data_IF_913061562741
#
_entry.id   IF_913061562741
#
_cell.length_a   1.000
_cell.length_b   1.000
_cell.length_c   1.000
_cell.angle_alpha   90.00
_cell.angle_beta   90.00
_cell.angle_gamma   90.00
#
_symmetry.space_group_name_H-M   'P 1'
#
loop_
_entity.id
_entity.type
_entity.pdbx_description
1 polymer ?
#
# COMPACT_ATOMS: atom_id res chain seq x y z
N UNK A 1 -2.91 -0.21 -10.39
CA UNK A 1 -3.86 0.84 -9.60
C UNK A 1 -4.55 1.99 -10.39
N UNK A 2 -3.59 2.28 -11.97
CA UNK A 2 -4.28 3.82 -12.21
C UNK A 2 -6.13 2.85 -13.14
N UNK A 3 -6.21 2.01 -13.44
CA UNK A 3 -7.58 1.34 -13.49
C UNK A 3 -7.94 1.32 -12.42
N UNK A 4 -7.83 0.89 -10.75
CA UNK A 4 -8.72 1.11 -10.25
C UNK A 4 -9.11 2.17 -9.70
N UNK A 5 -8.43 3.59 -9.70
CA UNK A 5 -8.29 4.77 -9.93
C UNK A 5 -9.92 4.83 -11.29
N UNK A 6 -9.36 4.41 -12.13
CA UNK A 6 -10.48 4.90 -13.49
C UNK A 6 -12.02 4.18 -12.87
N UNK A 7 -12.11 3.34 -12.71
CA UNK A 7 -13.01 2.38 -12.36
C UNK A 7 -13.78 2.67 -10.94
N UNK A 8 -13.39 3.47 -9.98
CA UNK A 8 -13.59 4.21 -9.17
C UNK A 8 -14.10 5.80 -9.23
N UNK A 9 -14.00 6.02 -10.35
CA UNK A 9 -13.69 7.67 -10.77
C UNK A 9 -12.81 8.63 -10.06
N UNK A 10 -12.04 8.05 -9.62
CA UNK A 10 -10.96 8.49 -8.39
C UNK A 10 -9.71 9.13 -8.90
N UNK A 11 -9.32 10.44 -8.06
CA UNK A 11 -7.97 10.98 -8.73
C UNK A 11 -7.26 10.46 -7.50
N UNK A 12 -5.98 10.43 -8.16
CA UNK A 12 -4.64 9.88 -7.05
C UNK A 12 -4.77 10.46 -5.73
N UNK A 13 -4.90 11.45 -5.70
CA UNK A 13 -4.90 12.69 -4.33
C UNK A 13 -6.07 12.56 -3.78
N UNK A 14 -7.33 11.61 -4.36
CA UNK A 14 -8.30 11.10 -2.92
C UNK A 14 -7.72 9.84 -2.26
N UNK A 15 -7.15 9.09 -2.34
CA UNK A 15 -6.18 7.98 -1.68
C UNK A 15 -5.09 8.66 -0.75
N UNK A 16 -5.53 8.17 0.49
CA UNK A 16 -4.86 8.85 1.35
C UNK A 16 -4.19 7.60 2.24
N UNK A 17 -3.56 6.63 1.65
CA UNK A 17 -2.82 5.67 1.86
C UNK A 17 -3.04 4.32 0.97
N UNK A 18 -1.71 3.93 1.12
CA UNK A 18 -1.12 2.71 0.18
C UNK A 18 -0.50 1.39 0.96
N UNK A 19 -1.44 0.74 0.89
CA UNK A 19 -1.29 -0.58 1.45
C UNK A 19 -0.11 -1.54 0.50
N UNK A 20 1.42 -1.40 0.71
CA UNK A 20 2.10 -1.89 -0.42
C UNK A 20 1.84 -3.71 -0.58
N UNK A 21 2.20 -4.00 -1.54
CA UNK A 21 2.21 -5.97 -1.85
C UNK A 21 3.80 -5.96 -0.94
N UNK A 22 4.83 -5.20 -0.86
CA UNK A 22 6.18 -4.94 -0.44
C UNK A 22 6.68 -6.19 0.60
N UNK A 23 7.35 -7.12 -0.30
CA UNK A 23 7.53 -8.57 -0.24
C UNK A 23 9.19 -8.39 0.51
N UNK A 24 9.95 -7.16 0.61
CA UNK A 24 10.94 -7.22 1.48
C UNK A 24 11.96 -7.74 0.06
N UNK A 25 11.87 -7.49 -0.93
CA UNK A 25 13.01 -8.12 -2.15
C UNK A 25 13.22 -7.01 -3.01
N UNK A 26 14.25 -6.60 -3.12
CA UNK A 26 14.53 -5.56 -4.20
C UNK A 26 14.12 -5.19 -4.94
N UNK A 27 13.64 -6.26 -5.64
CA UNK A 27 13.16 -5.92 -7.63
C UNK A 27 11.83 -5.81 -7.19
N UNK A 28 10.96 -6.52 -5.99
CA UNK A 28 9.55 -5.66 -5.92
C UNK A 28 9.55 -4.28 -5.57
N UNK A 29 10.24 -4.00 -4.24
CA UNK A 29 10.01 -2.65 -3.66
C UNK A 29 11.00 -1.64 -4.16
N UNK A 30 11.44 -1.74 -5.03
CA UNK A 30 11.84 -0.54 -5.61
C UNK A 30 10.72 -0.43 -7.38
N UNK A 31 10.37 -1.18 -7.83
CA UNK A 31 9.39 -1.43 -8.87
C UNK A 31 8.25 -0.93 -8.23
N UNK A 32 7.87 -1.31 -7.05
CA UNK A 32 6.38 -0.69 -6.62
C UNK A 32 6.76 0.97 -5.98
N UNK A 33 8.17 0.47 -4.99
CA UNK A 33 7.96 1.96 -4.84
C UNK A 33 7.84 3.35 -5.56
N UNK A 34 8.37 2.85 -7.02
CA UNK A 34 8.75 3.70 -8.12
C UNK A 34 7.01 4.50 -8.39
N UNK A 35 6.25 2.91 -8.98
CA UNK A 35 4.54 2.90 -9.35
C UNK A 35 4.13 3.09 -8.41
N UNK A 36 3.65 3.29 -7.15
CA UNK A 36 3.25 3.99 -6.21
C UNK A 36 3.73 5.98 -6.79
N UNK A 37 4.74 5.98 -6.44
CA UNK A 37 5.46 7.41 -6.46
C UNK A 37 4.90 8.12 -7.83
N UNK A 38 4.95 7.45 -9.02
CA UNK A 38 4.78 8.12 -10.66
C UNK A 38 3.29 7.93 -10.64
N UNK A 39 2.08 7.37 -9.72
CA UNK A 39 0.60 7.35 -9.90
C UNK A 39 0.45 8.50 -8.75
N UNK A 40 0.90 8.41 -7.45
CA UNK A 40 0.19 9.14 -6.33
C UNK A 40 1.50 10.10 -5.73
N UNK A 41 2.38 10.72 -6.13
CA UNK A 41 3.31 11.40 -6.05
C UNK A 41 3.92 11.04 -5.18
N UNK A 42 5.30 12.04 -4.42
CA UNK A 42 5.60 11.48 -3.48
C UNK A 42 5.58 11.74 -1.36
N UNK A 43 3.88 11.95 -1.91
CA UNK A 43 3.89 12.64 -0.42
C UNK A 43 2.46 11.65 0.08
N UNK A 44 1.89 10.56 -0.69
CA UNK A 44 0.73 9.71 -0.39
C UNK A 44 1.47 8.54 0.77
N UNK A 45 1.25 8.65 1.90
CA UNK A 45 1.88 7.49 2.74
C UNK A 45 1.72 6.03 2.27
N UNK A 46 2.49 5.43 2.63
CA UNK A 46 2.57 3.95 1.97
C UNK A 46 3.07 2.73 3.04
N UNK A 47 2.79 1.77 3.40
CA UNK A 47 3.33 0.60 4.14
C UNK A 47 3.29 -0.77 3.92
N UNK A 48 4.18 -1.55 4.09
CA UNK A 48 4.17 -2.99 4.09
C UNK A 48 3.94 -3.58 5.20
N UNK A 49 2.75 -4.51 5.48
CA UNK A 49 2.93 -5.34 6.58
C UNK A 49 2.99 -6.22 6.70
N UNK A 50 3.49 -7.42 5.81
CA UNK A 50 4.19 -8.47 5.68
C UNK A 50 5.18 -9.22 6.51
N UNK A 51 6.12 -7.68 7.18
CA UNK A 51 6.79 -7.87 8.29
C UNK A 51 6.39 -8.29 9.70
N UNK A 52 4.89 -8.08 9.69
CA UNK A 52 4.15 -8.52 10.63
C UNK A 52 3.96 -9.87 10.71
N UNK A 53 3.16 -10.25 9.68
CA UNK A 53 2.39 -11.59 9.45
C UNK A 53 2.79 -12.63 8.66
N UNK A 54 3.70 -12.15 7.91
CA UNK A 54 4.45 -12.82 7.02
C UNK A 54 3.68 -13.12 5.78
N UNK A 55 4.67 -13.42 4.11
CA UNK A 55 3.85 -13.62 3.15
C UNK A 55 2.64 -14.66 3.37
N UNK A 56 1.68 -14.40 3.25
CA UNK A 56 0.88 -15.78 3.10
C UNK A 56 -0.19 -16.19 2.05
N UNK A 57 0.63 -15.68 0.70
CA UNK A 57 0.52 -16.26 -0.55
C UNK A 57 -0.72 -16.04 -1.06
N UNK A 58 -1.61 -16.84 -1.31
CA UNK A 58 -2.73 -16.96 -1.94
C UNK A 58 -3.89 -15.94 -1.03
N UNK A 59 -3.21 -16.31 0.68
CA UNK A 59 -4.34 -15.34 1.39
C UNK A 59 -3.68 -14.27 1.67
N UNK A 60 -2.55 -13.66 1.29
CA UNK A 60 -2.20 -11.94 1.06
C UNK A 60 -2.85 -11.28 1.16
N UNK A 61 -3.66 -11.14 0.04
CA UNK A 61 -4.64 -10.05 -0.63
C UNK A 61 -5.59 -9.60 0.31
N UNK A 62 -6.60 -10.90 0.89
CA UNK A 62 -7.38 -10.56 1.44
C UNK A 62 -7.18 -10.35 2.91
N UNK A 63 -6.12 -10.50 3.55
CA UNK A 63 -5.22 -9.91 5.14
C UNK A 63 -4.89 -8.29 4.95
N UNK A 64 -3.94 -8.07 3.69
CA UNK A 64 -3.78 -7.09 3.21
C UNK A 64 -4.95 -6.01 2.93
N UNK A 65 -5.88 -6.20 2.58
CA UNK A 65 -7.10 -5.91 2.12
C UNK A 65 -8.19 -5.26 3.61
N UNK A 66 -7.81 -6.20 4.32
CA UNK A 66 -8.43 -6.32 5.98
C UNK A 66 -7.73 -5.24 6.30
N UNK A 67 -6.63 -4.70 6.37
CA UNK A 67 -5.39 -4.09 7.01
C UNK A 67 -5.86 -2.29 6.65
N UNK A 68 -6.09 -2.58 5.22
CA UNK A 68 -6.52 -1.29 4.56
C UNK A 68 -7.77 -0.87 4.87
N UNK A 69 -8.70 -2.26 5.22
CA UNK A 69 -10.34 -1.45 6.03
C UNK A 69 -9.78 -0.98 7.14
N UNK A 70 -8.79 -1.39 8.00
CA UNK A 70 -8.69 -1.51 9.67
C UNK A 70 -7.91 -0.04 9.55
N UNK A 71 -7.58 0.04 8.20
CA UNK A 71 -6.80 1.70 8.68
C UNK A 71 -7.72 2.61 8.65
N UNK A 72 -8.82 2.89 7.26
CA UNK A 72 -9.87 3.72 7.17
C UNK A 72 -11.05 3.47 8.53
N UNK A 73 -11.38 2.20 9.21
CA UNK A 73 -12.09 2.33 10.51
C UNK A 73 -11.66 2.93 10.89
N UNK A 74 -10.50 2.44 11.90
CA UNK A 74 -9.73 3.28 13.10
C UNK A 74 -9.18 4.51 12.53
N UNK A 75 -8.87 4.90 11.81
CA UNK A 75 -7.96 6.63 11.67
C UNK A 75 -6.40 6.17 12.10
N UNK A 76 -5.92 5.19 11.62
CA UNK A 76 -4.60 5.19 11.39
C UNK A 76 -4.28 4.26 10.67
N UNK A 77 -2.99 4.59 10.30
CA UNK A 77 -2.30 4.06 9.28
C UNK A 77 -1.00 3.51 9.76
N UNK A 78 -0.92 1.81 9.72
CA UNK A 78 0.02 1.38 10.16
C UNK A 78 1.29 1.30 9.83
N UNK A 79 2.55 1.16 10.62
CA UNK A 79 4.00 1.17 10.00
C UNK A 79 4.26 0.12 9.27
N UNK A 80 5.70 -0.01 8.53
CA UNK A 80 5.96 -1.13 8.15
C UNK A 80 6.98 -2.00 9.18
N UNK A 81 6.38 -3.01 9.41
CA UNK A 81 6.56 -3.57 10.61
C UNK A 81 8.06 -3.92 10.36
N UNK A 82 9.13 -4.28 11.69
CA UNK A 82 10.46 -4.55 11.96
C UNK A 82 11.30 -3.66 10.23
N UNK A 83 11.07 -2.74 10.31
CA UNK A 83 11.78 -1.59 9.00
C UNK A 83 12.61 -0.96 10.22
N UNK A 84 13.98 -0.79 10.06
CA UNK A 84 14.33 0.31 10.47
C UNK A 84 14.74 1.36 10.10
N UNK A 85 15.14 1.43 8.93
CA UNK A 85 15.68 2.05 7.53
C UNK A 85 15.24 1.34 6.19
N UNK A 86 14.58 2.60 5.35
CA UNK A 86 14.16 2.61 4.45
C UNK A 86 15.71 2.91 3.11
N UNK A 87 15.76 1.76 2.16
CA UNK A 87 16.88 1.66 1.04
C UNK A 87 16.53 2.91 0.49
N UNK A 88 17.67 3.40 0.09
CA UNK A 88 18.07 4.52 -0.58
C UNK A 88 17.27 4.50 -2.39
N UNK A 89 17.23 3.85 -2.46
CA UNK A 89 16.17 3.36 -3.80
C UNK A 89 14.66 3.60 -3.71
N UNK A 90 14.25 3.88 -2.09
CA UNK A 90 12.85 4.08 -2.12
C UNK A 90 11.55 5.22 -2.47
N UNK A 91 11.35 4.97 -3.53
CA UNK A 91 10.74 6.41 -4.41
C UNK A 91 9.64 6.81 -3.61
N UNK A 92 8.69 6.42 -2.97
CA UNK A 92 7.27 6.28 -2.62
C UNK A 92 7.56 7.32 -0.90
N UNK A 93 6.65 7.10 0.17
CA UNK A 93 6.54 7.41 1.39
C UNK A 93 6.48 6.72 1.66
N UNK A 94 7.08 5.79 2.23
CA UNK A 94 7.02 4.47 3.16
C UNK A 94 7.04 4.85 4.72
N UNK A 95 5.92 4.73 5.84
CA UNK A 95 5.57 4.53 7.09
C UNK A 95 6.52 3.49 7.85
N UNK A 96 7.77 4.15 8.61
CA UNK A 96 8.43 3.24 9.39
C UNK A 96 7.89 3.01 10.43
N UNK A 97 7.34 3.56 11.15
CA UNK A 97 5.76 3.61 12.26
C UNK A 97 4.68 4.16 12.09
N UNK A 98 3.51 4.06 12.16
CA UNK A 98 2.30 3.87 12.22
C UNK A 98 1.98 5.73 12.98
N UNK A 99 1.15 6.13 11.79
CA UNK A 99 0.30 7.76 12.23
C UNK A 99 -1.19 7.55 12.37
N UNK A 100 -1.56 8.46 13.16
CA UNK A 100 -2.94 8.78 12.74
C UNK A 100 -2.94 9.32 11.84
N UNK A 101 -4.01 9.37 10.80
CA UNK A 101 -4.20 9.73 9.96
C UNK A 101 -6.20 9.30 9.52
N UNK A 102 -6.64 10.00 9.12
CA UNK A 102 -8.57 9.68 8.41
C UNK A 102 -8.64 10.01 7.11
N UNK A 103 -7.98 8.99 5.84
CA UNK A 103 -8.40 8.91 5.07
C UNK A 103 -9.64 8.35 4.48
N UNK A 104 -9.56 9.00 3.44
CA UNK A 104 -11.44 8.66 2.54
C UNK A 104 -11.38 7.81 1.82
N UNK A 105 -10.42 7.17 1.21
CA UNK A 105 -10.22 6.35 0.19
C UNK A 105 -8.76 5.73 0.63
N UNK A 106 -8.55 4.30 0.78
CA UNK A 106 -7.42 3.70 0.70
C UNK A 106 -6.92 2.58 -0.22
N UNK A 107 -5.66 2.37 -0.67
CA UNK A 107 -5.59 1.33 -1.57
C UNK A 107 -4.65 0.30 -1.30
N UNK A 108 -5.04 -0.98 -1.72
CA UNK A 108 -4.47 -2.12 -1.37
C UNK A 108 -3.57 -2.39 -2.39
N UNK A 109 -2.23 -2.95 -2.95
CA UNK A 109 -1.84 -3.86 -3.88
C UNK A 109 -1.37 -5.07 -3.40
N UNK A 110 -1.44 -6.12 -4.88
CA UNK A 110 -1.15 -7.65 -4.29
C UNK A 110 -1.01 -7.79 -6.32
N UNK A 111 0.73 -8.04 -5.96
CA UNK A 111 1.63 -8.48 -7.13
C UNK A 111 1.74 -10.23 -7.02
N UNK A 112 1.64 -11.30 -8.27
CA UNK A 112 1.86 -12.34 -8.34
C UNK A 112 2.80 -12.43 -9.55
N UNK A 113 2.99 -14.07 -9.20
CA UNK A 113 3.98 -14.39 -9.85
C UNK A 113 3.19 -14.60 -11.71
N UNK A 114 3.65 -14.68 -12.94
CA UNK A 114 2.87 -14.15 -14.04
C UNK A 114 2.22 -13.30 -14.14
N UNK A 115 2.45 -12.26 -13.69
CA UNK A 115 2.28 -10.27 -14.13
C UNK A 115 0.87 -10.53 -13.43
N UNK A 116 0.21 -10.91 -12.51
CA UNK A 116 -1.49 -11.08 -12.20
C UNK A 116 -1.31 -10.13 -11.07
N UNK A 117 -1.31 -8.80 -11.34
CA UNK A 117 -1.65 -7.62 -10.38
C UNK A 117 -2.44 -7.05 -9.91
N UNK A 118 -3.31 -6.48 -8.92
CA UNK A 118 -3.82 -6.37 -8.52
C UNK A 118 -4.36 -5.38 -7.84
N UNK A 119 -4.88 -4.47 -7.81
CA UNK A 119 -4.87 -3.01 -6.91
C UNK A 119 -6.89 -2.79 -6.48
N UNK A 120 -7.12 -2.70 -5.24
CA UNK A 120 -8.41 -2.57 -4.57
C UNK A 120 -8.42 -1.21 -3.92
N UNK A 121 -9.17 -0.22 -4.49
CA UNK A 121 -9.75 1.04 -3.41
C UNK A 121 -10.79 0.63 -2.51
N UNK A 122 -10.71 1.15 -1.66
CA UNK A 122 -11.73 0.76 -0.61
C UNK A 122 -12.09 2.32 0.06
N UNK A 123 -13.36 3.21 0.09
CA UNK A 123 -13.59 4.11 0.80
C UNK A 123 -14.98 4.12 1.79
N UNK A 124 -14.76 4.65 2.77
CA UNK A 124 -15.85 5.09 3.41
C UNK A 124 -16.66 5.74 2.64
N UNK A 125 -18.36 5.05 2.96
CA UNK A 125 -19.78 5.12 2.41
C UNK A 125 -19.85 6.77 3.08
#
# INVERSE_FOLDING_TARGET
MERALAAGALVPDAVGYVNLHGTATRTNDVAEGRAVHDVFGPRTPASATKGAHGHLLGAAGITEAIVALLALERGFLPGTANTRALDVETACQVLIEGEQAAPRYVLSNSFGFGGNNCSVIFGRA
#
